data_IF_863840510258
#
_entry.id   IF_863840510258
#
_cell.length_a   1.000
_cell.length_b   1.000
_cell.length_c   1.000
_cell.angle_alpha   90.00
_cell.angle_beta   90.00
_cell.angle_gamma   90.00
#
_symmetry.space_group_name_H-M   'P 1'
#
loop_
_entity.id
_entity.type
_entity.pdbx_description
1 polymer ?
#
# COMPACT_ATOMS: atom_id res chain seq x y z
N UNK A 1 -51.75 52.82 -18.31
CA UNK A 1 -50.48 52.48 -19.88
C UNK A 1 -49.48 53.24 -19.80
N UNK A 2 -48.41 53.03 -19.30
CA UNK A 2 -47.34 53.48 -18.70
C UNK A 2 -45.95 52.33 -18.97
N UNK A 3 -45.10 52.65 -20.14
CA UNK A 3 -43.97 51.97 -20.32
C UNK A 3 -42.98 52.42 -19.50
N UNK A 4 -42.05 52.07 -18.30
CA UNK A 4 -41.08 52.22 -17.82
C UNK A 4 -40.28 50.82 -17.76
N UNK A 5 -38.92 51.32 -18.47
CA UNK A 5 -37.59 50.23 -18.89
C UNK A 5 -36.78 50.57 -17.60
N UNK A 6 -36.92 49.16 -17.07
CA UNK A 6 -35.73 48.97 -15.79
C UNK A 6 -34.22 48.22 -16.26
N UNK A 7 -33.26 49.08 -16.18
CA UNK A 7 -31.96 48.70 -16.82
C UNK A 7 -31.22 48.23 -15.61
N UNK A 8 -30.53 47.00 -15.10
CA UNK A 8 -29.45 46.40 -14.33
C UNK A 8 -28.44 47.05 -14.40
N UNK A 9 -28.35 47.62 -13.64
CA UNK A 9 -26.95 48.07 -12.69
C UNK A 9 -26.13 47.14 -11.78
N UNK A 10 -24.90 46.50 -12.60
CA UNK A 10 -23.76 46.13 -12.06
C UNK A 10 -22.93 46.89 -11.77
N UNK A 11 -23.10 46.46 -10.26
CA UNK A 11 -21.72 47.70 -9.61
C UNK A 11 -20.29 46.85 -9.59
N UNK A 12 -19.52 47.69 -10.70
CA UNK A 12 -17.61 47.17 -11.13
C UNK A 12 -17.21 47.68 -9.97
N UNK A 13 -16.34 46.40 -9.07
CA UNK A 13 -15.78 47.13 -7.80
C UNK A 13 -14.58 47.27 -8.51
N UNK A 14 -14.10 48.46 -8.44
CA UNK A 14 -12.82 48.53 -8.70
C UNK A 14 -11.25 48.11 -7.74
N UNK A 15 -10.99 46.86 -7.92
CA UNK A 15 -9.68 46.27 -7.09
C UNK A 15 -8.52 47.17 -6.87
N UNK A 16 -7.96 47.01 -5.62
CA UNK A 16 -7.08 47.88 -5.16
C UNK A 16 -5.85 47.24 -5.63
N UNK A 17 -4.12 47.94 -6.02
CA UNK A 17 -3.55 47.29 -6.61
C UNK A 17 -2.93 45.84 -5.91
N UNK A 18 -2.92 45.99 -4.65
CA UNK A 18 -2.18 44.87 -3.84
C UNK A 18 -3.23 43.88 -3.77
N UNK A 19 -4.58 43.69 -4.38
CA UNK A 19 -5.91 42.77 -4.42
C UNK A 19 -5.07 41.63 -5.51
N UNK A 20 -4.46 42.77 -6.79
CA UNK A 20 -3.99 42.03 -8.18
C UNK A 20 -2.69 41.29 -7.78
N UNK A 21 -2.11 41.76 -6.86
CA UNK A 21 -0.60 41.04 -6.57
C UNK A 21 -1.09 39.55 -6.28
N UNK A 22 -1.92 39.31 -5.21
CA UNK A 22 -2.21 38.38 -4.28
C UNK A 22 -2.88 37.49 -5.29
N UNK A 23 -3.58 37.88 -6.18
CA UNK A 23 -4.55 36.82 -7.60
C UNK A 23 -3.49 36.50 -8.27
N UNK A 24 -2.82 37.47 -8.60
CA UNK A 24 -1.38 36.79 -9.80
C UNK A 24 -0.94 35.95 -9.34
N UNK A 25 -0.38 36.03 -7.15
CA UNK A 25 0.76 35.16 -6.56
C UNK A 25 0.28 33.88 -6.48
N UNK A 26 -1.60 33.52 -6.58
CA UNK A 26 -2.55 32.78 -6.44
C UNK A 26 -2.65 31.89 -7.59
N UNK A 27 -2.52 32.41 -8.77
CA UNK A 27 -2.57 31.78 -10.42
C UNK A 27 -1.08 31.35 -10.49
N UNK A 28 0.01 32.23 -10.10
CA UNK A 28 1.18 31.62 -10.22
C UNK A 28 1.44 30.36 -9.39
N UNK A 29 0.50 30.23 -8.16
CA UNK A 29 0.95 29.01 -7.38
C UNK A 29 -0.25 27.49 -8.24
N UNK A 30 -1.32 28.27 -8.81
CA UNK A 30 -2.11 27.28 -9.18
C UNK A 30 -1.43 26.90 -10.44
N UNK A 31 -1.13 27.56 -10.90
CA UNK A 31 -0.54 27.23 -12.80
C UNK A 31 1.06 26.50 -12.03
N UNK A 32 1.67 26.91 -11.17
CA UNK A 32 3.11 25.70 -11.17
C UNK A 32 2.43 24.69 -10.52
N UNK A 33 1.47 24.48 -9.80
CA UNK A 33 0.60 23.07 -8.95
C UNK A 33 0.42 22.48 -10.71
N UNK A 34 0.21 23.31 -11.75
CA UNK A 34 -0.60 22.31 -12.94
C UNK A 34 0.58 22.14 -13.52
N UNK A 35 1.10 22.84 -13.61
CA UNK A 35 2.41 22.80 -14.40
C UNK A 35 3.18 20.99 -14.20
N UNK A 36 3.15 21.00 -13.15
CA UNK A 36 3.51 20.15 -12.07
C UNK A 36 2.72 18.53 -12.76
N UNK A 37 1.48 18.88 -12.48
CA UNK A 37 0.53 17.90 -12.98
C UNK A 37 0.21 17.09 -14.60
N UNK A 38 1.13 18.18 -15.14
CA UNK A 38 0.66 18.13 -16.62
C UNK A 38 2.03 17.48 -17.02
N UNK A 39 3.23 17.76 -16.60
CA UNK A 39 4.33 16.92 -16.70
C UNK A 39 4.43 15.96 -16.27
N UNK A 40 3.72 14.93 -16.50
CA UNK A 40 3.65 13.78 -16.49
C UNK A 40 3.97 12.85 -18.05
N UNK A 41 4.47 13.61 -18.71
CA UNK A 41 5.04 13.19 -20.31
C UNK A 41 6.54 13.21 -19.99
N UNK A 42 7.84 12.27 -19.90
CA UNK A 42 8.32 12.46 -20.35
C UNK A 42 9.97 13.73 -20.19
N UNK A 43 10.41 13.11 -18.69
CA UNK A 43 12.05 13.88 -18.45
C UNK A 43 12.82 12.79 -18.73
N UNK A 44 13.23 11.95 -19.73
CA UNK A 44 14.24 11.18 -20.07
C UNK A 44 15.47 12.03 -19.37
N UNK A 45 16.23 11.95 -18.14
CA UNK A 45 17.60 12.23 -18.14
C UNK A 45 17.99 11.05 -19.20
N UNK A 46 19.23 11.57 -19.75
CA UNK A 46 19.93 10.62 -20.29
C UNK A 46 20.74 9.50 -19.62
N UNK A 47 20.17 8.24 -19.48
CA UNK A 47 21.38 7.35 -18.98
C UNK A 47 22.64 7.21 -20.10
N UNK A 48 23.67 7.13 -19.62
CA UNK A 48 24.94 6.78 -20.00
C UNK A 48 24.30 5.16 -20.66
N UNK A 49 24.50 5.02 -21.49
CA UNK A 49 23.76 3.31 -21.89
C UNK A 49 25.29 2.48 -22.81
N UNK A 50 25.61 2.17 -21.09
CA UNK A 50 25.69 0.84 -20.63
C UNK A 50 25.28 -0.87 -20.66
N UNK A 51 25.14 -0.70 -22.33
CA UNK A 51 23.93 -1.61 -22.76
C UNK A 51 24.88 -2.96 -22.26
N UNK A 52 24.07 -3.88 -21.22
CA UNK A 52 25.36 -5.67 -20.99
C UNK A 52 24.47 -6.01 -22.03
N UNK A 53 25.15 -7.27 -22.51
CA UNK A 53 24.29 -7.61 -23.70
C UNK A 53 23.20 -8.42 -23.12
N UNK A 54 22.32 -8.03 -24.03
CA UNK A 54 20.68 -9.06 -23.69
C UNK A 54 20.89 -10.30 -23.36
N UNK A 55 20.12 -10.47 -21.76
CA UNK A 55 20.43 -11.52 -21.56
C UNK A 55 18.88 -11.83 -21.17
N UNK A 56 18.76 -12.72 -22.11
CA UNK A 56 17.27 -14.15 -21.90
C UNK A 56 16.09 -13.30 -21.80
N UNK A 57 14.51 -14.09 -22.42
CA UNK A 57 13.40 -13.33 -22.48
C UNK A 57 13.06 -12.86 -21.24
N UNK A 58 12.19 -11.97 -21.05
CA UNK A 58 11.92 -11.27 -20.01
C UNK A 58 11.00 -12.16 -18.75
N UNK A 59 11.30 -13.14 -18.20
CA UNK A 59 10.58 -14.29 -17.10
C UNK A 59 9.43 -12.96 -16.93
N UNK A 60 8.31 -12.58 -17.71
CA UNK A 60 7.26 -11.71 -16.72
C UNK A 60 6.37 -13.22 -16.11
N UNK A 61 5.73 -12.76 -14.40
CA UNK A 61 5.62 -13.70 -14.00
C UNK A 61 3.24 -13.41 -14.13
N UNK A 62 2.67 -14.09 -13.95
CA UNK A 62 1.46 -14.05 -14.56
C UNK A 62 0.63 -13.70 -12.82
N UNK A 63 -0.21 -13.03 -13.25
CA UNK A 63 -0.89 -12.49 -12.19
C UNK A 63 -2.13 -13.99 -11.65
N UNK A 64 -2.07 -14.62 -10.59
CA UNK A 64 -3.00 -15.74 -10.11
C UNK A 64 -3.87 -15.10 -9.19
N UNK A 65 -5.31 -15.25 -9.54
CA UNK A 65 -6.39 -14.43 -8.74
C UNK A 65 -7.01 -15.77 -7.73
N UNK A 66 -6.66 -15.48 -6.49
CA UNK A 66 -6.88 -16.24 -5.37
C UNK A 66 -8.44 -17.27 -5.39
N UNK A 67 -8.36 -18.41 -5.20
CA UNK A 67 -9.56 -19.20 -5.58
C UNK A 67 -10.13 -19.59 -3.77
N UNK A 68 -9.03 -19.59 -2.98
CA UNK A 68 -9.47 -19.69 -1.46
C UNK A 68 -10.12 -18.14 -1.03
N UNK A 69 -9.60 -16.99 -2.10
CA UNK A 69 -10.14 -15.91 -1.55
C UNK A 69 -12.24 -15.76 -1.26
N UNK A 70 -12.45 -16.62 -2.57
CA UNK A 70 -13.89 -16.30 -3.01
C UNK A 70 -14.36 -17.42 -1.94
N UNK A 71 -13.93 -18.85 -1.38
CA UNK A 71 -14.54 -18.96 0.08
C UNK A 71 -14.35 -18.99 1.58
N UNK A 72 -13.68 -17.79 1.58
CA UNK A 72 -13.40 -16.68 2.19
C UNK A 72 -14.36 -15.50 2.42
N UNK A 73 -14.83 -15.41 1.54
CA UNK A 73 -15.39 -13.84 1.05
C UNK A 73 -14.25 -12.90 1.49
N UNK A 74 -13.27 -13.18 0.89
CA UNK A 74 -11.97 -12.02 0.60
C UNK A 74 -12.15 -11.52 -0.63
N UNK A 75 -12.36 -10.13 -0.58
CA UNK A 75 -12.75 -9.42 -1.83
C UNK A 75 -11.88 -8.27 -1.74
N UNK A 76 -11.09 -7.57 -2.79
CA UNK A 76 -11.09 -6.47 -2.86
C UNK A 76 -11.85 -4.90 -2.54
N UNK A 77 -11.64 -3.82 -2.63
CA UNK A 77 -12.27 -2.68 -2.35
C UNK A 77 -13.82 -2.73 -3.14
N UNK A 78 -13.42 -3.25 -4.19
CA UNK A 78 -14.64 -2.74 -5.71
C UNK A 78 -15.33 -4.60 -5.54
N UNK A 79 -15.48 -5.59 -4.80
CA UNK A 79 -15.48 -7.06 -4.56
C UNK A 79 -15.10 -7.86 -5.41
N UNK A 80 -13.98 -7.73 -6.48
CA UNK A 80 -13.37 -8.32 -7.30
C UNK A 80 -12.17 -9.20 -6.00
N UNK A 81 -11.92 -10.49 -7.13
CA UNK A 81 -11.11 -11.31 -6.03
C UNK A 81 -9.50 -10.63 -5.74
N UNK A 82 -8.84 -10.92 -4.87
CA UNK A 82 -7.23 -10.76 -4.75
C UNK A 82 -6.85 -11.60 -4.99
N UNK A 83 -5.52 -10.92 -5.98
CA UNK A 83 -4.42 -11.61 -6.38
C UNK A 83 -3.00 -11.35 -6.51
N UNK A 84 -1.83 -12.60 -6.94
CA UNK A 84 -0.29 -12.44 -6.81
C UNK A 84 0.06 -12.97 -7.95
N UNK A 85 1.30 -12.54 -8.04
CA UNK A 85 2.05 -13.18 -8.87
C UNK A 85 3.04 -13.96 -7.85
N UNK A 86 3.31 -15.32 -8.63
CA UNK A 86 3.66 -16.08 -8.23
C UNK A 86 4.97 -17.21 -9.20
N UNK A 87 6.41 -16.97 -8.76
CA UNK A 87 7.04 -17.61 -9.36
C UNK A 87 7.90 -19.11 -8.46
N UNK A 88 8.20 -19.89 -9.08
CA UNK A 88 8.39 -21.06 -8.80
C UNK A 88 10.11 -21.16 -8.03
N UNK A 89 10.56 -21.74 -7.03
CA UNK A 89 11.53 -21.74 -6.94
C UNK A 89 12.35 -23.03 -7.40
N UNK A 90 13.59 -22.85 -7.31
CA UNK A 90 14.47 -24.13 -8.29
C UNK A 90 15.46 -24.46 -7.00
N UNK A 91 16.18 -25.41 -7.59
CA UNK A 91 17.18 -26.40 -6.70
C UNK A 91 16.93 -26.09 -5.20
N UNK A 92 18.14 -25.74 -4.46
CA UNK A 92 18.13 -25.52 -3.11
C UNK A 92 16.65 -24.70 -2.56
N UNK A 93 16.68 -23.49 -3.41
CA UNK A 93 15.63 -22.62 -3.06
C UNK A 93 14.04 -23.18 -3.10
N UNK A 94 13.63 -23.94 -3.59
CA UNK A 94 12.19 -25.30 -4.00
C UNK A 94 11.31 -25.27 -2.29
N UNK A 95 12.10 -25.26 -1.04
CA UNK A 95 11.87 -25.40 -0.16
C UNK A 95 11.58 -23.92 1.19
N UNK A 96 12.04 -22.46 0.46
CA UNK A 96 12.44 -21.74 0.22
C UNK A 96 11.38 -20.34 -0.58
N UNK A 97 10.60 -19.57 0.41
CA UNK A 97 9.75 -18.82 0.53
C UNK A 97 9.88 -17.60 0.74
N UNK A 98 9.54 -16.30 -0.21
CA UNK A 98 9.42 -14.98 -0.35
C UNK A 98 8.52 -14.21 -0.43
N UNK A 99 7.94 -13.60 -0.03
CA UNK A 99 6.78 -13.29 0.04
C UNK A 99 6.59 -11.48 -0.01
N UNK A 100 6.68 -10.74 -0.71
CA UNK A 100 5.99 -9.55 -1.38
C UNK A 100 5.13 -8.84 -0.98
N UNK A 101 4.70 -8.06 -0.07
CA UNK A 101 3.53 -7.28 0.15
C UNK A 101 3.37 -5.59 -0.86
N UNK A 102 2.99 -5.87 -1.57
CA UNK A 102 3.13 -4.16 -2.53
C UNK A 102 2.38 -3.34 -1.63
N UNK A 103 3.01 -2.14 -2.00
CA UNK A 103 2.37 -0.71 -1.29
C UNK A 103 1.50 -0.13 -1.76
N UNK A 104 0.83 1.41 -1.58
CA UNK A 104 0.44 2.00 -2.21
C UNK A 104 -0.67 3.06 -0.87
N UNK A 105 -0.19 3.90 -0.03
CA UNK A 105 -0.83 4.46 0.84
C UNK A 105 -2.13 3.81 1.60
N UNK A 106 -3.25 4.41 1.72
CA UNK A 106 -4.35 3.73 2.67
C UNK A 106 -5.28 4.70 2.02
N UNK A 107 -6.88 4.16 1.94
CA UNK A 107 -7.77 5.24 1.70
C UNK A 107 -8.70 5.24 3.37
N UNK A 108 -8.56 6.59 3.63
CA UNK A 108 -9.78 6.80 4.95
C UNK A 108 -10.71 7.97 5.17
N UNK A 109 -11.56 7.68 3.86
CA UNK A 109 -12.98 8.50 3.87
C UNK A 109 -13.55 7.27 2.86
N UNK A 110 -15.00 7.46 2.50
CA UNK A 110 -15.81 6.51 1.56
C UNK A 110 -15.76 7.40 0.36
N UNK A 111 -15.12 8.88 0.23
CA UNK A 111 -15.16 9.59 -1.03
C UNK A 111 -13.64 8.76 -1.37
N UNK A 112 -12.63 8.75 -0.87
CA UNK A 112 -11.01 8.55 -1.22
C UNK A 112 -11.58 6.61 -1.38
N UNK A 113 -11.92 5.80 -0.50
CA UNK A 113 -11.95 4.39 -1.02
C UNK A 113 -12.66 4.23 -2.40
N UNK A 114 -13.84 4.86 -2.40
CA UNK A 114 -14.47 4.67 -3.64
C UNK A 114 -13.97 5.06 -4.96
N UNK A 115 -13.07 6.07 -4.37
CA UNK A 115 -12.00 6.64 -5.88
C UNK A 115 -10.99 5.58 -6.66
N UNK A 116 -10.24 4.94 -4.82
CA UNK A 116 -9.37 3.54 -5.24
C UNK A 116 -10.18 2.69 -5.81
N UNK A 117 -11.07 2.16 -5.63
CA UNK A 117 -11.68 1.01 -5.64
C UNK A 117 -12.03 1.01 -7.29
N UNK A 118 -11.84 2.38 -8.23
CA UNK A 118 -12.18 2.52 -9.50
C UNK A 118 -9.97 2.00 -10.03
N UNK A 119 -9.21 2.03 -9.31
CA UNK A 119 -7.82 2.05 -9.38
C UNK A 119 -7.02 0.37 -9.32
N UNK A 120 -5.81 0.13 -9.68
CA UNK A 120 -5.68 -0.91 -9.29
C UNK A 120 -4.81 -1.27 -7.98
N UNK A 121 -5.64 -0.26 -7.28
CA UNK A 121 -5.05 0.36 -5.49
C UNK A 121 -6.49 -0.72 -4.83
N UNK A 122 -7.41 -0.89 -5.35
CA UNK A 122 -8.78 -1.26 -4.89
C UNK A 122 -9.44 -2.43 -5.76
N UNK A 123 -9.26 -2.47 -6.68
CA UNK A 123 -9.76 -3.93 -7.68
C UNK A 123 -8.79 -4.35 -8.73
N UNK A 124 -8.90 -5.55 -8.88
CA UNK A 124 -7.75 -6.37 -9.51
C UNK A 124 -8.49 -6.78 -10.83
N UNK A 125 -9.01 -6.00 -11.17
CA UNK A 125 -10.07 -5.52 -13.00
C UNK A 125 -8.94 -4.88 -13.53
N UNK A 126 -8.11 -4.02 -12.75
CA UNK A 126 -7.13 -3.16 -13.30
C UNK A 126 -5.81 -3.73 -12.92
N UNK A 127 -5.17 -5.02 -12.31
CA UNK A 127 -4.34 -5.45 -12.16
C UNK A 127 -3.38 -6.03 -13.62
N UNK A 128 -2.47 -5.77 -13.66
CA UNK A 128 -1.21 -5.90 -14.68
C UNK A 128 -1.07 -7.45 -14.70
N UNK A 129 -1.74 -8.01 -15.72
CA UNK A 129 -1.46 -9.60 -16.28
C UNK A 129 -0.52 -10.28 -15.83
N UNK A 130 0.72 -8.96 -16.16
CA UNK A 130 1.90 -10.06 -16.46
C UNK A 130 3.13 -9.00 -15.82
N UNK A 131 3.83 -9.47 -14.79
CA UNK A 131 4.73 -8.65 -14.47
C UNK A 131 6.36 -8.72 -14.89
N UNK A 132 7.63 -7.85 -14.45
CA UNK A 132 8.80 -8.16 -14.22
C UNK A 132 9.12 -8.39 -12.89
N UNK A 133 9.72 -9.18 -12.55
CA UNK A 133 10.27 -9.53 -10.87
C UNK A 133 11.91 -9.07 -10.65
N UNK A 134 11.97 -7.82 -9.74
CA UNK A 134 12.97 -7.33 -10.10
C UNK A 134 13.54 -7.42 -8.44
N UNK A 135 14.40 -6.73 -8.52
CA UNK A 135 15.16 -6.38 -6.76
C UNK A 135 15.80 -7.42 -6.38
N UNK A 136 14.75 -7.50 -4.92
CA UNK A 136 14.70 -8.87 -4.02
C UNK A 136 14.11 -10.00 -4.76
N UNK A 137 13.05 -9.66 -5.55
CA UNK A 137 11.89 -10.68 -6.13
C UNK A 137 12.66 -10.85 -7.38
N UNK A 138 13.65 -10.26 -8.43
CA UNK A 138 15.02 -11.14 -9.25
C UNK A 138 14.69 -12.34 -9.46
N UNK A 139 14.46 -13.21 -10.72
CA UNK A 139 15.52 -14.32 -11.08
C UNK A 139 16.89 -14.05 -11.27
N UNK A 140 17.15 -13.36 -11.44
CA UNK A 140 19.20 -12.96 -11.71
C UNK A 140 19.92 -12.69 -10.42
N UNK A 141 21.00 -13.96 -10.28
CA UNK A 141 21.41 -13.60 -9.26
C UNK A 141 22.52 -12.71 -9.10
N UNK A 142 22.62 -11.89 -10.17
CA UNK A 142 23.85 -10.31 -10.28
C UNK A 142 22.54 -9.68 -9.13
N UNK A 143 20.95 -9.44 -9.52
CA UNK A 143 20.37 -8.60 -8.86
C UNK A 143 19.56 -9.09 -7.64
N UNK A 144 19.84 -10.07 -7.54
CA UNK A 144 19.15 -11.06 -6.10
C UNK A 144 20.00 -12.54 -5.83
N UNK A 145 21.02 -11.82 -5.85
CA UNK A 145 22.20 -13.18 -5.17
C UNK A 145 22.28 -14.60 -4.28
N UNK A 146 21.14 -13.81 -3.21
CA UNK A 146 20.70 -14.39 -2.09
C UNK A 146 19.08 -15.78 -2.12
N UNK A 147 17.99 -14.66 -2.95
CA UNK A 147 16.82 -15.18 -3.14
C UNK A 147 16.81 -15.28 -4.91
N UNK A 148 17.39 -15.71 -5.75
CA UNK A 148 16.95 -15.74 -7.28
C UNK A 148 16.38 -17.19 -7.10
N UNK A 149 16.15 -18.15 -6.57
CA UNK A 149 16.03 -19.52 -6.87
C UNK A 149 14.75 -19.59 -5.98
N UNK A 150 14.51 -19.02 -4.77
CA UNK A 150 13.18 -19.32 -3.82
C UNK A 150 12.10 -19.16 -4.83
N UNK A 151 11.10 -19.87 -3.76
CA UNK A 151 9.45 -19.50 -4.37
C UNK A 151 9.53 -17.92 -4.36
N UNK A 152 9.31 -17.43 -5.07
CA UNK A 152 9.03 -15.63 -4.88
C UNK A 152 7.46 -15.21 -5.62
N UNK A 153 7.21 -14.43 -4.37
CA UNK A 153 5.25 -14.25 -4.99
C UNK A 153 5.26 -12.41 -4.09
N UNK A 154 4.69 -12.11 -5.16
CA UNK A 154 4.18 -10.30 -5.15
C UNK A 154 2.67 -10.89 -4.80
N UNK A 155 2.73 -10.14 -3.60
CA UNK A 155 0.73 -9.95 -3.15
C UNK A 155 0.17 -8.79 -3.97
N UNK A 156 -0.67 -8.62 -4.43
CA UNK A 156 -1.24 -7.45 -4.92
C UNK A 156 -1.89 -6.30 -3.94
N UNK A 157 -1.74 -5.02 -3.81
CA UNK A 157 -2.84 -4.89 -2.53
C UNK A 157 -3.73 -4.17 -3.21
N UNK A 158 -5.16 -4.45 -2.74
CA UNK A 158 -6.32 -3.89 -3.09
C UNK A 158 -7.43 -3.49 -1.68
N UNK A 159 -6.73 -3.40 -0.50
CA UNK A 159 -8.01 -3.52 0.30
C UNK A 159 -7.91 -2.02 0.76
N UNK A 160 -6.38 -1.40 0.76
CA UNK A 160 -6.42 0.25 0.88
C UNK A 160 -6.24 0.31 2.62
N UNK A 161 -5.70 -0.98 3.44
CA UNK A 161 -5.68 -0.67 5.12
C UNK A 161 -4.03 -1.46 5.65
N UNK A 162 -3.23 -1.58 4.80
CA UNK A 162 -2.66 -2.56 5.15
C UNK A 162 -2.77 -3.77 5.82
N UNK A 163 -3.66 -4.68 4.27
CA UNK A 163 -4.17 -5.61 4.67
C UNK A 163 -4.67 -6.12 6.13
N UNK A 164 -5.65 -4.90 6.52
CA UNK A 164 -5.46 -5.45 7.79
C UNK A 164 -7.43 -4.86 8.25
N UNK A 165 -8.04 -4.45 7.40
CA UNK A 165 -9.35 -3.93 7.29
C UNK A 165 -10.56 -5.52 7.41
N UNK A 166 -11.28 -5.29 8.35
CA UNK A 166 -12.42 -6.23 8.60
C UNK A 166 -14.13 -5.99 8.63
N UNK A 167 -14.91 -7.13 7.70
CA UNK A 167 -16.17 -6.75 7.30
C UNK A 167 -17.05 -6.23 8.22
N UNK A 168 -16.87 -6.47 9.69
CA UNK A 168 -17.59 -6.31 10.45
C UNK A 168 -17.53 -4.41 10.48
N UNK A 169 -16.42 -3.74 10.02
CA UNK A 169 -16.84 -2.34 9.48
C UNK A 169 -17.98 -1.79 8.56
N UNK A 170 -18.04 -2.65 7.66
CA UNK A 170 -18.60 -2.42 6.36
C UNK A 170 -20.09 -2.15 6.33
N UNK A 171 -20.50 -0.78 5.73
CA UNK A 171 -21.80 -0.42 5.11
C UNK A 171 -23.32 -1.35 5.01
N UNK A 172 -23.71 -1.98 5.70
CA UNK A 172 -25.11 -2.58 5.13
C UNK A 172 -25.52 -2.29 4.16
N UNK A 173 -25.91 -1.07 3.60
CA UNK A 173 -26.67 -0.68 2.95
C UNK A 173 -26.17 0.75 1.85
N UNK A 174 -25.10 0.93 1.95
CA UNK A 174 -25.00 2.47 1.19
C UNK A 174 -23.70 2.48 0.63
N UNK A 175 -22.63 1.30 0.56
CA UNK A 175 -21.76 1.49 -0.03
C UNK A 175 -21.06 0.35 -0.94
N UNK A 176 -20.78 -0.01 -2.10
CA UNK A 176 -20.46 -1.21 -2.30
C UNK A 176 -19.19 -1.51 -2.41
N UNK A 177 -18.22 -0.96 -0.90
CA UNK A 177 -17.10 -0.84 -0.68
C UNK A 177 -17.09 -2.73 0.03
N UNK A 178 -15.51 -3.15 0.42
CA UNK A 178 -15.40 -3.99 0.62
C UNK A 178 -14.23 -3.84 1.61
N UNK A 179 -14.43 -4.06 2.65
CA UNK A 179 -12.87 -3.62 3.85
C UNK A 179 -12.43 -5.04 4.37
N UNK A 180 -11.68 -5.80 3.62
CA UNK A 180 -11.34 -6.70 4.10
C UNK A 180 -10.18 -7.17 3.77
N UNK A 181 -9.30 -6.43 3.77
CA UNK A 181 -7.52 -6.43 3.94
C UNK A 181 -7.49 -8.08 4.68
N UNK A 182 -7.75 -8.12 5.86
CA UNK A 182 -7.19 -9.25 6.83
C UNK A 182 -7.57 -10.54 6.18
N UNK A 183 -9.39 -10.81 5.66
CA UNK A 183 -9.54 -11.52 5.14
C UNK A 183 -8.49 -11.97 3.81
N UNK A 184 -8.38 -11.27 3.25
CA UNK A 184 -7.35 -11.15 1.44
C UNK A 184 -5.81 -11.87 2.20
N UNK A 185 -5.37 -11.28 3.20
CA UNK A 185 -4.35 -11.80 3.72
C UNK A 185 -4.41 -13.25 3.89
N UNK A 186 -5.50 -13.48 5.16
CA UNK A 186 -5.58 -14.85 5.29
C UNK A 186 -5.69 -16.07 4.04
N UNK A 187 -6.56 -15.88 3.47
CA UNK A 187 -7.25 -16.23 2.08
C UNK A 187 -5.93 -16.25 0.94
N UNK A 188 -4.71 -15.80 0.83
CA UNK A 188 -3.54 -15.80 0.10
C UNK A 188 -2.60 -16.75 1.18
N UNK A 189 -2.55 -16.36 2.30
CA UNK A 189 -1.58 -17.63 2.93
C UNK A 189 -2.07 -18.75 3.09
N UNK A 190 -3.06 -19.36 3.47
CA UNK A 190 -3.91 -20.35 2.60
C UNK A 190 -3.73 -21.09 1.59
N UNK A 191 -3.81 -20.20 0.53
CA UNK A 191 -3.62 -20.39 -0.85
C UNK A 191 -1.84 -21.00 -1.12
N UNK A 192 -0.60 -20.29 -0.40
CA UNK A 192 0.41 -20.13 -0.67
C UNK A 192 0.81 -21.51 0.14
N UNK A 193 0.08 -21.73 1.53
CA UNK A 193 0.53 -23.21 2.50
C UNK A 193 0.21 -24.26 1.48
N UNK A 194 -1.17 -24.24 0.75
CA UNK A 194 -2.25 -25.34 0.17
C UNK A 194 -0.61 -25.39 -1.26
N UNK A 195 0.30 -24.88 -1.75
CA UNK A 195 0.82 -24.76 -3.02
C UNK A 195 2.52 -25.10 -2.62
N UNK A 196 2.48 -25.35 -0.91
CA UNK A 196 3.70 -25.95 -1.16
C UNK A 196 4.67 -24.95 0.51
N UNK A 197 4.35 -23.76 1.41
CA UNK A 197 4.28 -23.51 1.48
C UNK A 197 4.80 -23.98 3.36
N UNK A 198 3.75 -24.51 3.36
CA UNK A 198 3.43 -25.72 4.70
C UNK A 198 4.15 -26.48 4.89
N UNK A 199 5.90 -27.07 4.10
CA UNK A 199 6.70 -27.17 3.79
C UNK A 199 8.20 -26.61 3.70
N UNK A 200 7.52 -25.64 4.16
CA UNK A 200 8.75 -24.38 3.81
C UNK A 200 9.93 -24.64 5.37
N UNK A 201 11.34 -24.63 4.71
CA UNK A 201 11.96 -25.08 5.98
C UNK A 201 12.67 -23.25 6.00
N UNK A 202 12.37 -21.95 5.34
CA UNK A 202 12.73 -20.52 5.51
C UNK A 202 11.55 -20.31 4.48
N UNK A 203 11.03 -18.68 5.21
CA UNK A 203 10.39 -17.99 4.99
C UNK A 203 10.94 -16.32 5.32
N UNK A 204 10.59 -15.46 4.33
CA UNK A 204 10.89 -14.30 4.36
C UNK A 204 9.28 -13.52 4.34
N UNK A 205 8.84 -12.59 5.01
CA UNK A 205 7.64 -12.24 4.27
C UNK A 205 8.32 -10.38 4.67
N UNK A 206 8.41 -9.82 3.77
CA UNK A 206 8.30 -8.19 2.93
C UNK A 206 7.40 -7.78 2.22
N UNK A 207 7.54 -6.33 2.42
CA UNK A 207 6.39 -5.40 1.68
C UNK A 207 7.11 -3.79 1.59
N UNK A 208 6.77 -3.03 0.94
CA UNK A 208 7.15 -2.12 0.59
C UNK A 208 6.32 -0.54 0.94
N UNK A 209 6.40 0.31 1.41
CA UNK A 209 5.26 1.44 2.13
C UNK A 209 4.47 0.98 3.34
N UNK A 210 3.00 0.95 2.84
CA UNK A 210 1.60 0.11 2.90
C UNK A 210 1.97 -1.09 3.41
N UNK A 211 2.49 -1.72 2.38
CA UNK A 211 3.38 -3.63 2.71
C UNK A 211 4.24 -3.13 3.67
N UNK A 212 5.18 -2.47 3.63
CA UNK A 212 5.89 -2.82 4.93
C UNK A 212 5.78 -2.54 6.16
N UNK A 213 4.49 -1.55 6.24
CA UNK A 213 3.61 -1.58 7.65
C UNK A 213 2.89 -2.76 7.66
N UNK A 214 2.36 -3.33 6.62
CA UNK A 214 1.78 -4.91 6.86
C UNK A 214 2.62 -5.62 7.34
N UNK A 215 3.64 -5.97 6.81
CA UNK A 215 5.11 -7.06 6.88
C UNK A 215 5.43 -6.78 8.64
N UNK A 216 5.04 -5.86 8.90
CA UNK A 216 5.64 -5.91 10.69
C UNK A 216 3.72 -6.25 11.13
N UNK A 217 2.76 -5.83 10.86
CA UNK A 217 1.24 -6.16 11.37
C UNK A 217 1.18 -7.32 11.20
N UNK A 218 1.09 -8.38 10.54
CA UNK A 218 1.21 -9.80 9.77
C UNK A 218 2.69 -10.63 9.99
N UNK A 219 3.92 -10.06 11.22
CA UNK A 219 4.56 -10.57 10.99
C UNK A 219 5.07 -12.01 11.90
N UNK A 220 3.95 -11.85 12.44
CA UNK A 220 4.01 -13.14 13.68
C UNK A 220 3.06 -14.05 13.33
N UNK A 221 1.92 -13.54 12.69
CA UNK A 221 0.95 -14.81 11.92
C UNK A 221 1.66 -15.37 10.87
N UNK A 222 2.41 -14.90 9.73
CA UNK A 222 3.09 -15.29 8.99
C UNK A 222 3.92 -16.14 9.70
N UNK A 223 4.66 -15.77 10.92
CA UNK A 223 5.63 -16.83 11.73
C UNK A 223 4.68 -17.92 12.10
N UNK A 224 3.55 -18.03 12.62
CA UNK A 224 2.66 -18.87 13.35
C UNK A 224 2.30 -19.84 12.33
N UNK A 225 2.22 -19.95 11.26
CA UNK A 225 1.65 -20.49 10.18
C UNK A 225 3.22 -21.59 9.33
N UNK A 226 3.65 -21.13 9.52
CA UNK A 226 5.16 -21.94 9.19
C UNK A 226 5.70 -23.33 9.95
N UNK A 227 6.34 -24.29 9.10
CA UNK A 227 6.86 -25.19 10.05
C UNK A 227 7.24 -24.79 11.46
N UNK A 228 7.56 -25.49 12.48
CA UNK A 228 8.33 -25.07 13.81
C UNK A 228 9.91 -24.80 13.54
N UNK A 229 10.12 -25.41 13.00
CA UNK A 229 11.41 -25.75 12.55
C UNK A 229 11.89 -24.71 11.49
N UNK A 230 11.33 -24.27 10.71
CA UNK A 230 11.45 -23.02 9.23
C UNK A 230 11.76 -21.85 10.47
N UNK A 231 13.12 -21.30 9.48
CA UNK A 231 13.44 -20.07 9.80
C UNK A 231 12.85 -18.86 8.97
N UNK A 232 12.37 -18.03 9.95
CA UNK A 232 11.18 -17.28 9.55
C UNK A 232 12.04 -15.33 10.31
N UNK A 233 11.61 -14.67 8.74
CA UNK A 233 11.92 -13.46 9.22
C UNK A 233 10.85 -12.20 8.75
N UNK A 234 11.02 -11.28 8.77
CA UNK A 234 10.25 -10.15 8.58
C UNK A 234 11.08 -8.64 8.31
N UNK A 235 10.72 -8.49 6.76
CA UNK A 235 11.47 -7.31 6.32
C UNK A 235 10.65 -6.10 5.92
N UNK A 236 10.83 -5.11 6.58
CA UNK A 236 9.99 -3.76 6.60
C UNK A 236 10.71 -2.85 5.77
N UNK A 237 10.42 -2.27 4.59
CA UNK A 237 10.64 -1.34 3.20
C UNK A 237 10.11 -0.10 3.58
N UNK A 238 10.52 0.75 3.60
CA UNK A 238 9.68 1.96 4.13
C UNK A 238 8.13 2.19 5.07
N UNK A 239 8.12 0.83 5.82
CA UNK A 239 6.79 0.67 6.59
C UNK A 239 6.98 1.59 8.02
N UNK A 240 8.33 1.75 8.40
CA UNK A 240 8.11 2.29 9.75
C UNK A 240 7.74 4.21 9.52
N UNK A 241 6.58 4.11 9.93
CA UNK A 241 6.00 5.67 9.81
C UNK A 241 6.12 6.25 11.33
N UNK A 242 5.94 7.43 11.36
CA UNK A 242 6.11 8.12 12.87
C UNK A 242 5.09 9.16 13.20
N UNK A 243 4.74 8.77 14.32
CA UNK A 243 3.90 9.47 14.91
C UNK A 243 4.22 10.92 15.37
N UNK A 244 4.39 11.80 14.97
CA UNK A 244 4.89 13.16 15.10
C UNK A 244 4.03 13.80 14.21
N UNK A 245 4.18 15.42 15.11
CA UNK A 245 3.59 16.73 14.42
C UNK A 245 3.84 17.21 13.40
N UNK A 246 3.21 17.52 11.99
CA UNK A 246 3.55 18.24 10.92
C UNK A 246 4.64 19.50 11.73
N UNK A 247 4.64 20.07 10.21
CA UNK A 247 5.23 21.56 10.09
C UNK A 247 4.68 22.38 10.88
N UNK A 248 3.13 22.44 11.39
CA UNK A 248 2.13 23.56 11.58
C UNK A 248 1.57 23.09 12.82
N UNK A 249 2.53 21.90 13.73
CA UNK A 249 2.18 21.25 14.92
C UNK A 249 0.67 20.59 14.94
N UNK A 250 0.53 19.95 14.07
CA UNK A 250 -0.88 19.79 13.77
C UNK A 250 -1.01 17.83 13.40
N UNK A 251 -1.26 16.99 14.12
CA UNK A 251 -1.30 15.35 14.54
C UNK A 251 -1.99 15.08 13.70
N UNK A 252 -1.25 15.52 11.73
CA UNK A 252 -1.64 15.03 10.40
C UNK A 252 -1.55 13.35 10.13
N UNK A 253 -0.68 13.13 10.41
CA UNK A 253 -0.87 11.79 10.23
C UNK A 253 -1.29 10.84 11.16
N UNK A 254 -1.44 10.88 12.33
CA UNK A 254 -2.21 10.54 12.90
C UNK A 254 -3.94 10.33 13.04
N UNK A 255 -4.35 11.49 13.04
CA UNK A 255 -5.70 12.10 12.18
C UNK A 255 -5.60 10.97 10.87
N UNK A 256 -5.39 11.16 10.34
CA UNK A 256 -5.03 9.93 8.61
C UNK A 256 -5.57 8.75 9.36
N UNK A 257 -4.60 7.95 10.37
CA UNK A 257 -4.56 6.52 10.67
C UNK A 257 -5.59 6.53 11.45
N UNK A 258 -6.46 7.37 12.08
CA UNK A 258 -7.37 7.11 13.09
C UNK A 258 -8.31 7.13 12.27
N UNK A 259 -8.72 8.09 11.15
CA UNK A 259 -9.55 7.53 10.14
C UNK A 259 -9.99 6.43 9.49
N UNK A 260 -8.76 6.08 9.14
CA UNK A 260 -8.30 4.49 8.52
C UNK A 260 -9.10 3.54 9.56
N UNK A 261 -8.01 3.38 9.99
CA UNK A 261 -9.01 2.47 11.52
C UNK A 261 -10.20 2.46 12.01
N UNK A 262 -10.62 4.03 12.20
CA UNK A 262 -12.22 3.78 12.18
C UNK A 262 -13.33 3.34 11.27
N UNK A 263 -12.74 3.88 10.14
CA UNK A 263 -13.78 3.31 8.75
C UNK A 263 -13.61 1.73 7.99
N UNK A 264 -12.25 1.16 8.18
CA UNK A 264 -12.36 -0.29 7.67
C UNK A 264 -12.01 -1.20 9.27
N UNK A 265 -12.16 -1.03 10.29
CA UNK A 265 -12.21 -1.71 11.53
C UNK A 265 -11.37 -2.51 11.78
N UNK A 266 -9.86 -1.57 11.96
CA UNK A 266 -8.45 -2.33 12.13
C UNK A 266 -8.30 -2.55 13.93
N UNK A 267 -9.20 -2.49 14.47
CA UNK A 267 -8.66 -2.84 15.82
C UNK A 267 -8.29 -4.33 16.31
N UNK A 268 -9.30 -5.31 15.71
CA UNK A 268 -8.81 -6.57 16.07
C UNK A 268 -7.79 -7.19 14.68
N UNK A 269 -7.42 -6.39 13.97
CA UNK A 269 -6.15 -6.79 13.05
C UNK A 269 -4.76 -6.19 13.65
N UNK A 270 -4.84 -5.54 14.36
CA UNK A 270 -3.72 -5.04 15.00
C UNK A 270 -2.72 -5.73 15.91
N UNK A 271 -2.02 -5.01 16.58
CA UNK A 271 -1.31 -5.78 17.87
C UNK A 271 -2.12 -5.73 19.33
N UNK A 272 -2.42 -6.99 19.48
CA UNK A 272 -3.70 -6.58 20.99
C UNK A 272 -3.21 -5.83 22.03
N UNK A 273 -1.84 -6.21 22.00
CA UNK A 273 -1.25 -5.59 23.47
C UNK A 273 -1.27 -4.19 23.00
N UNK A 274 -0.77 -3.98 22.33
CA UNK A 274 -0.88 -2.38 22.06
C UNK A 274 -2.48 -1.96 21.92
N UNK A 275 -3.65 -2.17 21.51
CA UNK A 275 -4.59 -2.04 21.66
C UNK A 275 -5.16 -1.93 22.99
N UNK A 276 -4.83 -2.50 23.80
CA UNK A 276 -5.17 -2.59 24.88
C UNK A 276 -4.63 -1.76 26.04
N UNK A 277 -3.54 -0.86 25.63
CA UNK A 277 -3.04 -0.17 26.29
C UNK A 277 -2.73 1.36 25.67
N UNK A 278 -3.93 1.73 24.53
CA UNK A 278 -3.91 3.10 23.68
C UNK A 278 -4.71 2.92 23.05
N UNK A 279 -5.30 4.07 22.05
CA UNK A 279 -6.32 4.40 21.19
C UNK A 279 -5.53 3.60 19.91
N UNK A 280 -6.34 2.45 19.19
CA UNK A 280 -6.11 1.91 18.24
C UNK A 280 -5.35 1.90 17.34
N UNK A 281 -5.73 3.23 16.34
CA UNK A 281 -5.20 4.47 15.66
C UNK A 281 -3.48 4.72 15.92
N UNK A 282 -3.19 4.88 17.12
CA UNK A 282 -1.84 4.52 17.34
C UNK A 282 -1.22 3.67 16.81
N UNK A 283 -1.38 2.13 17.23
CA UNK A 283 -1.23 0.72 16.81
C UNK A 283 -0.93 0.36 15.26
N UNK A 284 -0.99 1.81 14.48
CA UNK A 284 -0.45 1.55 12.92
C UNK A 284 1.14 2.32 12.89
N UNK A 285 1.54 2.42 14.15
CA UNK A 285 2.58 3.35 14.12
C UNK A 285 3.47 2.07 14.36
N UNK A 286 4.51 1.62 13.96
CA UNK A 286 5.49 0.74 14.15
C UNK A 286 5.86 0.48 15.46
N UNK A 287 6.46 2.40 16.25
CA UNK A 287 7.17 2.66 17.83
C UNK A 287 6.20 2.11 18.54
N UNK A 288 4.70 1.53 18.49
CA UNK A 288 3.91 1.53 19.56
C UNK A 288 3.69 0.16 19.59
N UNK A 289 4.46 -0.72 18.83
CA UNK A 289 4.12 -2.30 18.66
C UNK A 289 5.17 -3.23 17.95
N UNK A 290 6.72 -2.25 17.61
CA UNK A 290 7.16 -3.02 17.10
C UNK A 290 7.61 -4.34 18.30
N UNK A 291 8.63 -3.91 19.03
CA UNK A 291 8.76 -4.57 20.61
C UNK A 291 7.94 -5.41 20.82
N UNK A 292 6.96 -5.67 20.23
CA UNK A 292 5.56 -6.48 20.54
C UNK A 292 6.18 -8.03 19.58
N UNK A 293 6.75 -7.48 18.45
CA UNK A 293 6.68 -9.15 18.07
C UNK A 293 7.37 -9.73 17.86
N UNK A 294 7.73 -10.75 17.88
CA UNK A 294 8.43 -12.36 18.55
C UNK A 294 9.70 -12.24 17.11
N UNK A 295 9.00 -12.54 16.13
CA UNK A 295 9.94 -12.87 15.05
C UNK A 295 11.05 -11.62 14.24
N UNK A 296 12.18 -12.68 14.24
CA UNK A 296 13.10 -11.43 13.69
C UNK A 296 13.03 -10.61 12.93
N UNK A 297 13.04 -9.34 12.82
CA UNK A 297 12.85 -8.33 12.16
C UNK A 297 14.07 -7.69 11.47
N UNK A 298 14.10 -7.05 10.07
CA UNK A 298 14.73 -6.15 9.60
C UNK A 298 13.89 -5.04 9.27
N UNK A 299 14.26 -3.90 9.63
CA UNK A 299 13.81 -2.65 9.40
C UNK A 299 14.73 -2.13 8.47
N UNK A 300 14.55 -1.29 7.55
CA UNK A 300 14.95 -0.97 6.07
C UNK A 300 14.02 0.45 6.32
N UNK A 301 14.48 1.48 6.58
CA UNK A 301 13.74 2.65 6.38
C UNK A 301 14.85 4.00 6.07
N UNK A 302 14.70 4.91 5.11
CA UNK A 302 15.24 6.10 5.03
C UNK A 302 15.05 6.62 5.99
N UNK A 303 15.99 7.88 6.20
CA UNK A 303 16.27 8.48 7.16
C UNK A 303 15.03 9.85 7.18
N UNK A 304 14.49 10.56 5.45
CA UNK A 304 13.68 11.12 5.00
C UNK A 304 13.39 10.76 4.16
N UNK A 305 12.13 9.61 4.64
CA UNK A 305 10.84 8.98 3.83
C UNK A 305 10.10 9.90 3.07
N UNK A 306 10.17 9.81 2.05
CA UNK A 306 9.26 10.66 0.89
C UNK A 306 7.56 11.03 1.70
N UNK A 307 7.40 9.78 2.21
CA UNK A 307 5.72 10.22 2.41
C UNK A 307 6.20 10.38 3.74
N UNK A 308 6.61 10.16 4.67
CA UNK A 308 6.35 10.91 6.25
C UNK A 308 7.15 12.11 5.56
N UNK A 309 7.71 12.68 4.96
CA UNK A 309 7.88 14.47 4.83
C UNK A 309 6.64 14.95 4.57
N UNK A 310 6.23 14.37 3.28
CA UNK A 310 5.00 15.13 2.27
C UNK A 310 3.60 14.79 3.56
N UNK A 311 3.64 13.90 4.18
CA UNK A 311 2.74 14.02 5.76
C UNK A 311 3.01 14.43 6.60
N UNK A 312 3.91 15.57 6.57
CA UNK A 312 4.23 16.53 7.35
C UNK A 312 4.59 17.98 6.96
N UNK A 313 4.49 18.08 5.77
CA UNK A 313 4.28 19.55 5.11
C UNK A 313 2.98 20.41 5.36
#
# INVERSE_FOLDING_TARGET
MAISTFSSLLRYRKWAKSNWLVASLGLLLIVFSLSFFLDLTSDSVPFVDHNPPITSPSDLVKLKLSSKAKERGAFCLDGSLPGYHFSKGSGSGTKSWLIHLEGGSWCNTIASCSARAMTRLGSSNYFEHEVSFQGVLSSDPSQNPDFFNWNRVKVRYCDGASFSGRPEAEFKNETRLFFRGQLIWEAIIDELLSMGMSNAKQGILTGCSAGGLASLIHCDYFRDHLPKDAFVKCVSDGGFFLNVPDVLGNPTMRSFYRDVVKLQGLDKSLDQKCVARTEPSKCMFPQEFVNNIRTPLFLLNAAYDYWQVFAAL
#
